data_IF_482792862213
#
_entry.id   IF_482792862213
#
_cell.length_a   1.000
_cell.length_b   1.000
_cell.length_c   1.000
_cell.angle_alpha   90.00
_cell.angle_beta   90.00
_cell.angle_gamma   90.00
#
_symmetry.space_group_name_H-M   'P 1'
#
loop_
_entity.id
_entity.type
_entity.pdbx_description
1 polymer ?
#
# COMPACT_ATOMS: atom_id res chain seq x y z
N UNK A 1 21.84 -19.55 10.39
CA UNK A 1 21.44 -19.96 8.87
C UNK A 1 20.15 -18.39 9.33
N UNK A 2 19.72 -17.32 8.21
CA UNK A 2 19.22 -16.68 7.96
C UNK A 2 17.59 -17.18 7.20
N UNK A 3 16.94 -18.24 7.60
CA UNK A 3 16.25 -18.96 6.93
C UNK A 3 15.37 -17.48 6.11
N UNK A 4 15.25 -18.23 4.58
CA UNK A 4 14.86 -16.96 3.78
C UNK A 4 13.05 -17.03 4.20
N UNK A 5 12.44 -16.19 4.36
CA UNK A 5 10.75 -15.64 4.64
C UNK A 5 10.17 -16.61 3.59
N UNK A 6 9.53 -16.93 3.84
CA UNK A 6 8.21 -17.34 2.66
C UNK A 6 8.02 -16.73 1.87
N UNK A 7 6.98 -16.82 0.64
CA UNK A 7 6.74 -16.32 0.35
C UNK A 7 5.39 -15.53 0.06
N UNK A 8 4.72 -16.41 1.72
CA UNK A 8 3.55 -16.22 2.26
C UNK A 8 3.51 -14.61 3.00
N UNK A 9 4.99 -15.56 4.29
CA UNK A 9 5.78 -14.16 5.13
C UNK A 9 5.54 -13.13 4.05
N UNK A 10 6.46 -12.93 2.75
CA UNK A 10 6.88 -11.59 1.79
C UNK A 10 5.25 -10.84 1.45
N UNK A 11 4.49 -11.19 1.24
CA UNK A 11 3.20 -11.34 0.52
C UNK A 11 2.54 -10.51 1.74
N UNK A 12 2.31 -10.75 3.19
CA UNK A 12 1.90 -10.18 4.69
C UNK A 12 2.79 -9.19 4.44
N UNK A 13 3.85 -9.12 4.70
CA UNK A 13 4.66 -7.84 4.91
C UNK A 13 4.38 -7.01 3.96
N UNK A 14 4.51 -6.84 2.63
CA UNK A 14 3.51 -6.23 1.73
C UNK A 14 2.52 -5.48 1.59
N UNK A 15 1.21 -6.31 2.13
CA UNK A 15 0.15 -5.70 2.51
C UNK A 15 0.37 -4.63 3.15
N UNK A 16 0.91 -5.30 4.66
CA UNK A 16 1.64 -4.39 5.78
C UNK A 16 2.02 -2.90 4.94
N UNK A 17 2.99 -3.08 4.04
CA UNK A 17 3.73 -2.02 3.84
C UNK A 17 2.67 -1.10 3.31
N UNK A 18 2.27 -1.69 2.32
CA UNK A 18 1.07 -1.15 1.64
C UNK A 18 -0.18 -0.32 2.44
N UNK A 19 -0.19 -0.50 3.61
CA UNK A 19 -1.21 0.16 4.48
C UNK A 19 -0.47 1.58 4.82
N UNK A 20 1.37 0.92 5.29
CA UNK A 20 1.52 2.04 5.74
C UNK A 20 1.79 3.32 4.59
N UNK A 21 2.09 3.29 3.21
CA UNK A 21 1.92 3.83 2.48
C UNK A 21 0.50 4.71 2.10
N UNK A 22 -0.77 3.70 2.75
CA UNK A 22 -2.07 4.76 2.84
C UNK A 22 -1.72 5.40 3.41
N UNK A 23 -1.10 5.39 5.25
CA UNK A 23 -1.32 6.46 5.70
C UNK A 23 -0.93 7.61 5.26
N UNK A 24 0.30 7.79 4.55
CA UNK A 24 1.16 8.53 4.12
C UNK A 24 -0.17 9.75 3.30
N UNK A 25 -0.96 8.94 2.55
CA UNK A 25 -1.47 9.41 1.17
C UNK A 25 -2.52 10.31 1.83
N UNK A 26 -2.95 9.48 3.28
CA UNK A 26 -4.30 9.83 3.98
C UNK A 26 -3.92 11.07 4.58
N UNK A 27 -2.55 11.31 5.35
CA UNK A 27 -2.48 12.86 5.65
C UNK A 27 -2.33 14.07 4.69
N UNK A 28 -2.65 13.84 3.32
CA UNK A 28 -2.93 14.93 2.29
C UNK A 28 -1.28 15.88 2.05
N UNK A 29 -1.07 17.04 2.40
CA UNK A 29 -0.27 17.74 2.33
C UNK A 29 1.24 17.37 3.28
N UNK A 30 0.88 16.77 4.49
CA UNK A 30 2.12 16.49 5.54
C UNK A 30 2.26 14.92 4.58
N UNK A 31 1.74 14.30 3.56
CA UNK A 31 2.23 12.92 3.16
C UNK A 31 3.19 13.43 2.48
N UNK A 32 2.86 14.50 1.35
CA UNK A 32 4.02 15.13 0.79
C UNK A 32 5.31 15.56 1.28
N UNK A 33 4.42 16.01 2.39
CA UNK A 33 6.19 17.02 2.80
C UNK A 33 6.91 15.63 3.76
N UNK A 34 6.10 15.04 3.92
CA UNK A 34 7.73 13.36 4.61
C UNK A 34 7.80 12.85 3.66
N UNK A 35 7.46 12.97 2.62
CA UNK A 35 8.28 12.03 1.57
C UNK A 35 9.37 12.74 0.12
N UNK A 36 8.87 14.16 -0.09
CA UNK A 36 8.84 14.54 -0.90
C UNK A 36 8.33 14.31 -2.11
N UNK A 37 8.08 15.14 -3.11
CA UNK A 37 7.11 15.30 -4.68
C UNK A 37 7.29 13.79 -5.02
N UNK A 38 9.09 13.74 -5.36
CA UNK A 38 9.54 11.99 -6.49
C UNK A 38 8.71 11.46 -5.48
N UNK A 39 9.05 10.91 -4.31
CA UNK A 39 8.95 9.82 -3.34
C UNK A 39 7.26 9.68 -3.07
N UNK A 40 6.55 10.75 -3.20
CA UNK A 40 5.39 10.83 -3.30
C UNK A 40 4.29 9.85 -4.51
N UNK A 41 4.81 9.93 -5.68
CA UNK A 41 4.65 9.80 -6.67
C UNK A 41 5.13 8.27 -7.05
N UNK A 42 5.94 7.53 -6.28
CA UNK A 42 6.53 7.07 -6.37
C UNK A 42 6.13 5.58 -5.66
N UNK A 43 5.61 5.79 -4.31
CA UNK A 43 5.53 5.01 -3.19
C UNK A 43 4.72 3.94 -3.46
N UNK A 44 4.19 3.79 -5.01
CA UNK A 44 3.63 2.24 -5.52
C UNK A 44 3.89 1.43 -6.01
N UNK A 45 5.50 1.85 -7.03
CA UNK A 45 5.77 1.51 -7.58
C UNK A 45 6.57 0.33 -7.56
N UNK A 46 7.50 -0.36 -6.52
CA UNK A 46 7.61 -1.46 -6.29
C UNK A 46 6.53 -2.44 -5.71
N UNK A 47 5.14 -2.10 -5.75
CA UNK A 47 3.84 -2.97 -5.39
C UNK A 47 3.18 -3.09 -6.58
N UNK A 48 2.94 -2.08 -7.93
CA UNK A 48 1.78 -2.28 -8.69
C UNK A 48 2.27 -3.42 -9.71
N UNK A 49 3.82 -3.38 -10.05
CA UNK A 49 4.61 -4.46 -10.96
C UNK A 49 4.56 -5.71 -10.35
N UNK A 50 3.93 -6.52 -9.05
CA UNK A 50 4.39 -7.69 -8.58
C UNK A 50 3.75 -8.66 -9.49
N UNK A 51 4.30 -9.35 -9.95
CA UNK A 51 3.51 -11.05 -10.18
C UNK A 51 2.50 -11.33 -9.46
N UNK A 52 2.44 -11.47 -8.01
CA UNK A 52 1.25 -11.58 -7.04
C UNK A 52 0.46 -10.85 -6.93
N UNK A 53 -0.06 -9.45 -7.23
CA UNK A 53 -0.70 -9.08 -7.38
C UNK A 53 -1.58 -9.21 -8.50
N UNK A 54 -0.86 -8.91 -9.47
CA UNK A 54 -1.64 -9.35 -11.12
C UNK A 54 -2.38 -10.17 -10.94
N UNK A 55 -1.39 -11.20 -10.85
CA UNK A 55 -1.90 -12.91 -10.63
C UNK A 55 -3.32 -12.82 -9.55
N UNK A 56 -3.45 -12.02 -8.64
CA UNK A 56 -4.23 -11.95 -7.61
C UNK A 56 -4.26 -13.38 -6.55
N UNK A 57 -3.09 -13.34 -6.28
CA UNK A 57 -2.45 -14.17 -5.55
C UNK A 57 -1.78 -13.80 -4.27
N UNK A 58 -1.57 -12.09 -4.12
CA UNK A 58 -1.65 -11.29 -2.95
C UNK A 58 -1.93 -11.41 -1.50
N UNK A 59 -1.49 -11.04 -0.22
CA UNK A 59 -2.24 -11.08 0.96
C UNK A 59 -3.40 -9.97 0.22
N UNK A 60 -3.47 -9.26 0.15
CA UNK A 60 -4.31 -8.51 -0.75
C UNK A 60 -6.15 -8.96 -0.56
N UNK A 61 -6.85 -8.64 -0.44
CA UNK A 61 -8.06 -9.17 -0.27
C UNK A 61 -8.50 -8.38 -1.84
N UNK A 62 -9.70 -8.92 -2.49
CA UNK A 62 -9.93 -8.23 -3.69
C UNK A 62 -10.31 -6.85 -3.86
N UNK A 63 -10.86 -6.51 -2.28
CA UNK A 63 -11.85 -5.16 -2.38
C UNK A 63 -10.33 -4.16 -2.19
N UNK A 64 -9.57 -4.70 -1.11
CA UNK A 64 -8.33 -3.82 -0.74
C UNK A 64 -7.43 -4.13 -2.23
N UNK A 65 -7.04 -5.17 -3.27
CA UNK A 65 -6.51 -4.52 -4.68
C UNK A 65 -7.45 -3.81 -5.47
N UNK A 66 -8.15 -3.68 -5.79
CA UNK A 66 -9.35 -2.98 -6.25
C UNK A 66 -8.50 -1.23 -5.99
N UNK A 67 -9.15 -0.77 -4.89
CA UNK A 67 -8.86 0.61 -4.09
C UNK A 67 -7.47 0.58 -4.24
N UNK A 68 -6.22 -0.07 -4.04
CA UNK A 68 -4.92 0.39 -4.72
C UNK A 68 -4.61 0.79 -6.09
N UNK A 69 -4.72 -0.34 -6.54
CA UNK A 69 -5.25 0.02 -8.32
C UNK A 69 -5.48 1.16 -8.05
N UNK A 70 -6.40 2.03 -7.81
CA UNK A 70 -7.55 2.68 -8.40
C UNK A 70 -6.28 4.12 -7.78
N UNK A 71 -5.94 3.96 -6.65
CA UNK A 71 -4.93 5.34 -5.68
C UNK A 71 -3.68 5.15 -6.94
N UNK A 72 -2.96 4.15 -7.20
CA UNK A 72 -2.28 4.23 -8.17
C UNK A 72 -2.36 4.84 -9.52
N UNK A 73 -3.65 4.89 -9.98
CA UNK A 73 -3.78 5.39 -11.47
C UNK A 73 -3.82 7.19 -11.17
N UNK A 74 -3.97 7.22 -9.88
CA UNK A 74 -4.60 8.67 -9.11
C UNK A 74 -3.11 9.39 -9.08
N UNK A 75 -2.30 8.43 -8.62
CA UNK A 75 -0.68 9.34 -8.71
C UNK A 75 0.15 9.10 -9.86
N UNK A 76 -0.57 8.12 -10.82
CA UNK A 76 0.39 8.19 -12.00
C UNK A 76 -0.48 9.46 -12.91
N UNK A 77 -1.86 9.89 -12.71
CA UNK A 77 -2.81 11.00 -13.42
C UNK A 77 -1.73 12.47 -12.94
N UNK A 78 -1.67 12.06 -11.83
CA UNK A 78 -1.21 13.48 -10.99
C UNK A 78 0.36 13.99 -11.14
N UNK A 79 1.25 12.62 -11.66
CA UNK A 79 2.39 12.64 -12.23
C UNK A 79 2.09 13.08 -13.83
N UNK A 80 1.65 13.06 -14.47
CA UNK A 80 1.70 13.09 -15.94
C UNK A 80 1.48 14.52 -15.92
N UNK A 81 0.43 15.11 -14.98
CA UNK A 81 -0.14 16.30 -15.43
C UNK A 81 0.41 17.56 -14.84
N UNK A 82 1.61 17.09 -13.96
CA UNK A 82 2.40 17.89 -13.54
C UNK A 82 4.03 17.32 -13.45
N UNK A 83 4.64 16.86 -14.60
CA UNK A 83 6.19 16.19 -14.44
C UNK A 83 7.25 17.19 -14.02
N UNK A 84 6.73 19.06 -14.33
CA UNK A 84 7.56 19.83 -13.21
C UNK A 84 7.42 20.50 -12.22
N UNK A 85 6.25 20.21 -11.56
CA UNK A 85 5.84 20.82 -9.98
C UNK A 85 6.83 20.89 -9.13
N UNK A 86 6.54 22.08 -8.42
CA UNK A 86 7.64 21.99 -7.50
C UNK A 86 6.99 21.64 -6.09
N UNK A 87 7.46 21.23 -4.93
CA UNK A 87 6.49 20.72 -4.13
C UNK A 87 5.53 21.35 -3.35
N UNK A 88 5.61 22.94 -3.87
CA UNK A 88 4.84 23.60 -3.27
C UNK A 88 3.58 24.13 -4.67
N UNK A 89 3.59 23.80 -5.63
CA UNK A 89 2.85 23.72 -6.64
C UNK A 89 2.32 22.65 -6.73
N UNK A 90 2.41 21.60 -6.28
CA UNK A 90 1.85 20.18 -5.92
C UNK A 90 0.55 20.40 -5.24
N UNK A 91 1.27 21.16 -3.97
CA UNK A 91 -0.03 21.31 -2.97
C UNK A 91 -0.56 21.87 -3.07
N UNK A 92 -0.81 23.20 -3.85
CA UNK A 92 -1.21 24.32 -3.88
C UNK A 92 -2.36 23.89 -5.10
N UNK A 93 -2.45 23.07 -5.81
CA UNK A 93 -2.93 22.34 -6.75
C UNK A 93 -4.12 20.89 -6.44
N UNK A 94 -4.17 21.10 -5.18
CA UNK A 94 -5.11 19.97 -4.56
C UNK A 94 -4.89 18.99 -5.32
N UNK A 95 -4.09 18.26 -5.87
CA UNK A 95 -4.17 16.21 -5.98
C UNK A 95 -3.56 16.04 -4.55
N UNK A 96 -3.02 16.55 -3.94
CA UNK A 96 -3.19 15.82 -2.40
C UNK A 96 -4.61 15.81 -1.62
N UNK A 97 -5.06 16.84 -1.65
CA UNK A 97 -6.32 16.99 -1.72
C UNK A 97 -7.32 16.16 -1.83
N UNK A 98 -7.05 15.65 -2.80
CA UNK A 98 -8.30 14.68 -4.23
C UNK A 98 -7.60 13.45 -3.92
N UNK A 99 -6.46 13.24 -3.75
CA UNK A 99 -6.21 11.52 -3.27
C UNK A 99 -6.67 10.88 -1.68
N UNK A 100 -6.45 11.66 -1.00
CA UNK A 100 -6.48 11.84 0.45
C UNK A 100 -7.58 10.77 0.63
N UNK A 101 -9.12 11.33 0.35
CA UNK A 101 -10.20 10.85 0.80
C UNK A 101 -9.98 9.38 0.67
N UNK A 102 -9.62 8.90 -1.26
CA UNK A 102 -9.56 7.22 -1.42
C UNK A 102 -8.86 6.85 -0.44
N UNK A 103 -6.99 7.47 -0.07
CA UNK A 103 -6.61 6.88 0.81
C UNK A 103 -6.85 6.78 2.19
N UNK A 104 -7.90 7.32 2.86
CA UNK A 104 -8.39 7.25 3.77
C UNK A 104 -9.51 5.86 3.86
N UNK A 105 -10.45 5.84 2.92
CA UNK A 105 -10.93 4.85 2.88
C UNK A 105 -10.37 3.28 2.31
N UNK A 106 -9.44 3.59 1.57
CA UNK A 106 -8.42 2.21 1.51
C UNK A 106 -7.87 1.72 2.94
N UNK A 107 -7.85 3.09 3.48
CA UNK A 107 -6.55 2.73 5.18
C UNK A 107 -7.96 1.81 5.84
N UNK A 108 -9.14 2.40 6.17
CA UNK A 108 -10.04 1.89 6.74
C UNK A 108 -10.89 0.51 6.04
N UNK A 109 -9.88 0.41 4.82
CA UNK A 109 -10.59 -0.96 4.91
C UNK A 109 -9.59 -2.45 5.13
N UNK A 110 -8.11 -1.92 5.09
CA UNK A 110 -7.47 -2.54 5.64
C UNK A 110 -7.32 -3.19 6.93
N UNK A 111 -7.54 -1.88 7.62
CA UNK A 111 -7.49 -1.83 9.02
C UNK A 111 -8.96 -2.96 9.66
N UNK A 112 -10.59 -2.93 8.93
CA UNK A 112 -11.30 -3.62 8.87
C UNK A 112 -10.82 -5.13 9.22
N UNK A 113 -9.69 -5.75 8.31
CA UNK A 113 -9.06 -7.25 8.33
C UNK A 113 -8.02 -7.01 9.55
N UNK A 114 -7.46 -6.38 9.68
CA UNK A 114 -6.23 -6.40 10.50
C UNK A 114 -5.06 -5.91 9.96
N UNK A 115 -4.22 -5.62 10.63
CA UNK A 115 -2.42 -5.93 10.07
C UNK A 115 -2.34 -7.34 9.73
N UNK A 116 -1.29 -8.42 9.24
CA UNK A 116 -0.78 -9.08 9.53
C UNK A 116 0.46 -9.49 10.28
N UNK A 117 1.10 -10.22 10.91
CA UNK A 117 1.53 -10.68 11.37
C UNK A 117 3.55 -10.86 10.46
N UNK A 118 4.09 -10.24 10.81
CA UNK A 118 5.43 -10.19 10.14
C UNK A 118 6.30 -11.61 10.15
N UNK A 119 5.66 -12.25 11.46
CA UNK A 119 6.64 -13.54 12.17
C UNK A 119 6.05 -14.82 11.51
N UNK A 120 4.80 -14.78 11.34
CA UNK A 120 4.10 -16.21 11.32
C UNK A 120 3.40 -16.34 10.57
N UNK A 121 3.09 -16.92 9.68
CA UNK A 121 2.32 -17.41 8.32
C UNK A 121 0.95 -17.03 8.92
N UNK A 122 -0.03 -16.18 8.56
CA UNK A 122 -1.37 -16.17 8.82
C UNK A 122 -2.28 -16.91 7.48
N UNK A 123 -3.31 -17.27 7.74
CA UNK A 123 -4.44 -17.43 6.12
C UNK A 123 -5.04 -15.55 6.45
N UNK A 124 -5.49 -15.29 7.45
CA UNK A 124 -6.26 -14.13 7.38
C UNK A 124 -5.62 -13.02 8.77
N UNK A 125 -5.49 -11.79 8.82
CA UNK A 125 -5.19 -11.52 9.69
C UNK A 125 -5.20 -11.73 11.58
N UNK A 126 -4.58 -11.65 11.75
CA UNK A 126 -4.66 -12.58 13.77
C UNK A 126 -4.98 -14.06 13.80
N UNK A 127 -5.11 -14.90 12.47
CA UNK A 127 -5.96 -15.90 11.82
C UNK A 127 -4.23 -17.25 11.18
N UNK A 128 -3.37 -17.47 11.91
CA UNK A 128 -2.24 -18.39 12.17
C UNK A 128 -2.59 -19.41 10.83
N UNK A 129 -2.16 -19.71 9.83
CA UNK A 129 -2.17 -20.82 8.94
C UNK A 129 -1.44 -22.04 9.77
N UNK A 130 -2.72 -22.82 10.83
CA UNK A 130 -2.76 -23.69 11.51
C UNK A 130 -1.28 -24.33 11.27
N UNK A 131 -0.48 -24.61 11.84
CA UNK A 131 0.57 -25.56 12.57
C UNK A 131 -0.04 -26.53 12.26
N UNK A 132 0.88 -27.53 11.28
CA UNK A 132 0.78 -28.70 11.79
C UNK A 132 0.81 -29.14 13.10
N UNK A 133 -0.75 -29.79 13.78
CA UNK A 133 -0.07 -30.12 15.31
C UNK A 133 -0.02 -31.36 14.89
N UNK A 134 1.28 -31.74 14.65
CA UNK A 134 2.19 -33.33 13.94
C UNK A 134 3.54 -33.25 15.01
N UNK A 135 3.27 -34.10 16.34
CA UNK A 135 3.98 -34.39 16.86
C UNK A 135 5.17 -33.74 17.78
#
# INVERSE_FOLDING_TARGET
MIDEPSERLIEQRIRNRIYEILEILADCDAGVDLVGIKGYFNLFEDFVHRPSIEAGTSALSRDERAIVLEIAEFLEAASETNPDFTKAEFIDSDWPGKIAPTAREARALFLRRGLFSEKIEEIEPGRPTAIAAGQ
#
